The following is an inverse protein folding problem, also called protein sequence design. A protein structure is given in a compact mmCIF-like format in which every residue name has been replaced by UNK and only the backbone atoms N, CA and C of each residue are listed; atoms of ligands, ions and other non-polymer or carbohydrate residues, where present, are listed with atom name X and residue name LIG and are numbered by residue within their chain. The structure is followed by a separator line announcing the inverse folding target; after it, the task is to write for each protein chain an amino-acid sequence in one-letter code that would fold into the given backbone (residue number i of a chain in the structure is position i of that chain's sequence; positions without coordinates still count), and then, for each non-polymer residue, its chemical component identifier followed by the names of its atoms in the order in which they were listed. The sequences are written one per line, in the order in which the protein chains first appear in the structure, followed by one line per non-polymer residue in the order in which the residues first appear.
data_IF_620242709925
#
_entry.id   IF_620242709925
#
_cell.length_a   1.000
_cell.length_b   1.000
_cell.length_c   1.000
_cell.angle_alpha   90.00
_cell.angle_beta   90.00
_cell.angle_gamma   90.00
#
_symmetry.space_group_name_H-M   'P 1'
#
loop_
_entity.id
_entity.type
_entity.pdbx_description
1 polymer ?
#
# COMPACT_ATOMS: atom_id res chain seq x y z
N UNK A 1 1.40 19.01 -7.04
CA UNK A 1 1.38 17.52 -6.47
C UNK A 1 2.44 16.39 -5.83
N UNK A 2 3.11 16.38 -5.06
CA UNK A 2 3.85 15.48 -4.62
C UNK A 2 3.58 13.75 -5.11
N UNK A 3 4.98 14.06 -6.03
CA UNK A 3 5.13 12.26 -6.33
C UNK A 3 4.72 11.32 -5.62
N UNK A 4 5.65 11.21 -4.26
CA UNK A 4 4.98 10.30 -3.31
C UNK A 4 3.77 10.20 -3.16
N UNK A 5 2.62 11.15 -2.99
CA UNK A 5 1.42 10.75 -3.05
C UNK A 5 0.23 10.17 -3.91
N UNK A 6 1.33 10.71 -5.18
CA UNK A 6 0.47 10.07 -6.46
C UNK A 6 0.83 8.54 -6.05
N UNK A 7 1.92 8.14 -5.85
CA UNK A 7 2.30 6.66 -5.80
C UNK A 7 1.71 6.02 -4.38
N UNK A 8 1.46 6.87 -3.50
CA UNK A 8 0.64 5.84 -2.51
C UNK A 8 -0.94 5.70 -2.46
N UNK A 9 -1.47 6.91 -3.26
CA UNK A 9 -2.76 6.64 -3.75
C UNK A 9 -3.26 5.70 -4.64
N UNK A 10 -2.13 5.47 -5.29
CA UNK A 10 -1.97 4.30 -6.69
C UNK A 10 -2.21 2.90 -5.66
N UNK A 11 -1.32 3.12 -4.75
CA UNK A 11 -1.01 1.83 -3.45
C UNK A 11 -2.21 1.36 -2.67
N UNK A 12 -2.91 2.56 -2.43
CA UNK A 12 -3.84 2.07 -1.33
C UNK A 12 -5.22 1.58 -2.47
N UNK A 13 -5.67 2.71 -4.03
CA UNK A 13 -6.34 1.95 -4.83
C UNK A 13 -6.55 0.60 -5.27
N UNK A 14 -4.97 0.15 -5.52
CA UNK A 14 -4.85 -1.16 -5.97
C UNK A 14 -5.11 -2.17 -4.84
N UNK A 15 -4.62 -1.52 -3.93
CA UNK A 15 -4.96 -2.46 -2.94
C UNK A 15 -6.37 -3.32 -2.18
N UNK A 16 -7.09 -2.12 -2.45
CA UNK A 16 -8.81 -2.33 -1.97
C UNK A 16 -9.18 -2.61 -3.28
N UNK A 17 -9.15 -2.75 -3.85
CA UNK A 17 -9.59 -3.45 -5.91
C UNK A 17 -9.14 -4.52 -5.32
N UNK A 18 -7.68 -5.63 -5.14
CA UNK A 18 -7.92 -6.35 -4.53
C UNK A 18 -8.26 -6.91 -3.86
N UNK A 19 -8.05 -6.24 -2.39
CA UNK A 19 -9.28 -7.03 -1.61
C UNK A 19 -10.41 -7.00 -1.83
N UNK A 20 -11.14 -5.85 -2.27
CA UNK A 20 -12.88 -6.00 -2.98
C UNK A 20 -12.97 -7.54 -4.10
N UNK A 21 -12.06 -7.41 -4.50
CA UNK A 21 -12.41 -8.82 -6.04
C UNK A 21 -12.34 -10.08 -4.75
N UNK A 22 -11.37 -10.45 -3.58
CA UNK A 22 -11.84 -11.23 -3.04
C UNK A 22 -11.21 -12.81 -3.78
N UNK A 23 -10.18 -12.51 -4.18
CA UNK A 23 -9.37 -13.12 -5.09
C UNK A 23 -7.68 -13.92 -4.30
N UNK A 24 -7.95 -12.66 -3.97
CA UNK A 24 -5.97 -13.22 -2.93
C UNK A 24 -6.55 -12.37 -1.67
N UNK A 25 -5.70 -13.65 -0.35
CA UNK A 25 -5.48 -12.75 0.97
C UNK A 25 -5.61 -11.82 1.55
N UNK A 26 -6.59 -10.91 1.70
CA UNK A 26 -6.57 -9.65 2.63
C UNK A 26 -5.19 -8.93 2.81
N UNK A 27 -4.89 -10.25 4.23
CA UNK A 27 -3.87 -10.14 4.84
C UNK A 27 -2.27 -10.00 4.17
N UNK A 28 -2.52 -10.66 3.07
CA UNK A 28 -1.26 -11.19 2.34
C UNK A 28 -1.36 -9.19 1.44
N UNK A 29 -2.25 -8.87 1.07
CA UNK A 29 -2.72 -7.91 0.18
C UNK A 29 -2.16 -6.66 0.81
N UNK A 30 -3.03 -6.46 2.37
CA UNK A 30 -2.52 -4.98 3.01
C UNK A 30 -0.83 -5.21 3.42
N UNK A 31 -0.69 -5.99 4.05
CA UNK A 31 1.23 -6.63 4.25
C UNK A 31 2.20 -6.21 3.13
N UNK A 32 1.55 -6.65 1.91
CA UNK A 32 2.37 -5.64 0.31
C UNK A 32 2.35 -4.27 0.62
N UNK A 33 1.29 -4.17 0.93
CA UNK A 33 0.77 -2.74 0.38
C UNK A 33 1.93 -1.82 1.53
N UNK A 34 1.55 -2.09 2.73
CA UNK A 34 2.08 -1.43 3.72
C UNK A 34 3.80 -1.75 3.62
N UNK A 35 4.29 -2.85 2.97
CA UNK A 35 5.97 -2.91 2.57
C UNK A 35 6.25 -2.27 1.55
N UNK A 36 5.38 -2.18 0.44
CA UNK A 36 5.76 -1.31 -0.80
C UNK A 36 6.31 0.44 0.14
N UNK A 37 5.11 0.90 1.22
CA UNK A 37 5.33 1.94 1.48
C UNK A 37 6.59 2.49 1.90
N UNK A 38 6.70 1.71 2.72
CA UNK A 38 8.19 1.45 3.73
C UNK A 38 9.09 1.35 2.19
N UNK A 39 9.11 0.63 1.66
CA UNK A 39 10.15 -0.01 0.23
C UNK A 39 10.84 1.46 -0.60
N UNK A 40 9.25 2.20 -0.99
CA UNK A 40 9.65 3.11 -1.48
C UNK A 40 10.01 4.50 -1.03
N UNK A 41 10.01 4.43 0.46
CA UNK A 41 10.42 5.82 1.47
C UNK A 41 8.75 6.73 1.25
N UNK A 42 7.58 6.03 1.44
CA UNK A 42 6.48 7.19 1.38
C UNK A 42 6.41 7.44 2.60
N UNK A 43 6.43 6.26 3.45
CA UNK A 43 6.84 6.52 5.23
C UNK A 43 8.22 5.80 5.63
N UNK A 44 8.53 5.74 6.70
CA UNK A 44 9.65 5.07 7.53
C UNK A 44 8.70 3.92 8.24
N UNK A 45 9.72 3.11 8.51
CA UNK A 45 9.23 1.94 9.26
C UNK A 45 8.94 2.42 10.10
N UNK A 46 9.13 3.36 11.14
CA UNK A 46 8.76 3.73 12.57
C UNK A 46 7.33 4.54 12.21
N UNK A 47 6.85 4.98 11.44
CA UNK A 47 5.23 5.43 10.80
C UNK A 47 4.23 4.27 10.28
N UNK A 48 4.99 3.34 9.98
CA UNK A 48 4.13 1.54 9.59
C UNK A 48 3.88 0.75 10.58
N UNK A 49 4.71 0.82 11.71
CA UNK A 49 4.24 0.10 12.97
C UNK A 49 3.07 0.80 13.82
#
# INVERSE_FOLDING_TARGET
MQTLTIIALAIFLLSYVVIISEKIHRTVVALSGAALMVLLGILTQDQAL
#
